data_IF_119088294237
#
_entry.id   IF_119088294237
#
_cell.length_a   1.000
_cell.length_b   1.000
_cell.length_c   1.000
_cell.angle_alpha   90.00
_cell.angle_beta   90.00
_cell.angle_gamma   90.00
#
_symmetry.space_group_name_H-M   'P 1'
#
loop_
_entity.id
_entity.type
_entity.pdbx_description
1 polymer ?
#
# COMPACT_ATOMS: atom_id res chain seq x y z
N UNK A 1 -1.55 -26.65 9.52
CA UNK A 1 -1.13 -25.11 9.64
C UNK A 1 -2.08 -24.13 8.97
N UNK A 2 -2.95 -23.25 9.53
CA UNK A 2 -3.51 -22.70 9.22
C UNK A 2 -2.85 -21.29 8.66
N UNK A 3 -3.18 -21.28 7.36
CA UNK A 3 -2.66 -20.68 6.72
C UNK A 3 -3.73 -19.23 6.34
N UNK A 4 -3.31 -17.95 6.85
CA UNK A 4 -3.81 -16.97 6.93
C UNK A 4 -3.67 -16.59 5.08
N UNK A 5 -5.05 -16.68 5.09
CA UNK A 5 -5.02 -15.89 3.32
C UNK A 5 -4.92 -14.33 3.59
N UNK A 6 -4.48 -13.90 3.17
CA UNK A 6 -4.13 -12.50 2.97
C UNK A 6 -4.34 -12.42 1.61
N UNK A 7 -5.77 -12.00 0.85
CA UNK A 7 -5.81 -11.99 0.01
C UNK A 7 -5.32 -10.56 -1.13
N UNK A 8 -4.54 -9.60 -0.22
CA UNK A 8 -4.11 -8.20 -0.79
C UNK A 8 -2.97 -7.96 0.40
N UNK A 9 -1.63 -8.68 0.48
CA UNK A 9 -0.82 -8.25 1.49
C UNK A 9 0.20 -6.95 1.08
N UNK A 10 0.00 -6.34 -0.04
CA UNK A 10 0.68 -4.90 -0.64
C UNK A 10 0.18 -4.08 -0.70
N UNK A 11 0.19 -2.75 0.05
CA UNK A 11 -0.42 -1.55 0.17
C UNK A 11 0.63 -0.39 -0.42
N UNK A 12 -0.62 0.57 -0.92
CA UNK A 12 0.43 2.03 -0.68
C UNK A 12 -0.16 2.90 0.36
N UNK A 13 1.04 3.04 1.14
CA UNK A 13 0.78 4.21 2.17
C UNK A 13 1.23 5.91 1.16
N UNK A 14 0.33 6.75 2.07
CA UNK A 14 0.49 8.19 1.64
C UNK A 14 0.93 8.65 3.35
N UNK A 15 1.78 10.05 2.84
CA UNK A 15 2.44 11.02 4.04
C UNK A 15 0.99 11.69 4.53
N UNK A 16 0.65 11.71 5.56
CA UNK A 16 -0.19 13.16 5.80
C UNK A 16 0.54 14.12 6.43
N UNK A 17 0.09 15.35 6.40
CA UNK A 17 0.98 16.42 6.85
C UNK A 17 1.25 16.54 8.33
N UNK A 18 0.59 15.91 8.97
CA UNK A 18 0.46 15.27 10.51
C UNK A 18 2.03 14.50 11.04
N UNK A 19 2.44 13.86 10.22
CA UNK A 19 3.55 12.98 10.03
C UNK A 19 2.69 11.32 9.68
N UNK A 20 1.62 11.11 10.19
CA UNK A 20 0.80 10.02 10.11
C UNK A 20 1.25 9.17 8.26
N UNK A 21 1.65 7.71 8.55
CA UNK A 21 0.99 7.45 7.49
C UNK A 21 -0.18 7.06 7.08
N UNK A 22 -1.28 6.67 5.97
CA UNK A 22 -2.47 6.29 6.06
C UNK A 22 -2.71 4.99 4.68
N UNK A 23 -3.11 3.81 4.59
CA UNK A 23 -3.04 3.41 3.25
C UNK A 23 -4.40 3.76 2.86
N UNK A 24 -3.96 4.01 0.99
CA UNK A 24 -4.44 4.23 -0.02
C UNK A 24 -5.32 3.16 -0.83
N UNK A 25 -4.44 2.15 -1.06
CA UNK A 25 -5.12 0.94 -1.55
C UNK A 25 -4.62 -0.22 -1.33
N UNK A 26 -4.71 -1.17 -1.69
CA UNK A 26 -4.13 -2.57 -1.06
C UNK A 26 -4.42 -3.40 -2.71
N UNK A 27 -3.33 -4.12 -2.84
CA UNK A 27 -2.65 -5.20 -4.05
C UNK A 27 -2.40 -6.45 -3.55
N UNK A 28 -2.57 -7.36 -4.47
CA UNK A 28 -2.48 -8.60 -4.55
C UNK A 28 -1.05 -8.73 -4.69
N UNK A 29 -0.33 -8.33 -5.50
CA UNK A 29 1.12 -8.12 -6.08
C UNK A 29 1.79 -6.92 -5.51
N UNK A 30 2.91 -7.30 -5.43
CA UNK A 30 4.07 -5.52 -5.35
C UNK A 30 4.23 -4.87 -6.10
N UNK A 31 4.37 -5.43 -7.97
CA UNK A 31 4.08 -4.55 -9.23
C UNK A 31 2.95 -4.14 -9.22
N UNK A 32 1.94 -4.38 -9.06
CA UNK A 32 0.55 -3.85 -9.23
C UNK A 32 0.85 -2.52 -7.98
N UNK A 33 1.43 -2.54 -7.12
CA UNK A 33 0.98 -1.66 -5.60
C UNK A 33 2.34 -0.67 -6.75
N UNK A 34 2.91 -0.92 -6.93
CA UNK A 34 4.64 -0.29 -7.53
C UNK A 34 3.95 0.56 -8.94
N UNK A 35 2.90 0.27 -9.45
CA UNK A 35 2.44 0.68 -10.71
C UNK A 35 1.64 2.08 -10.10
N UNK A 36 0.66 1.67 -9.60
CA UNK A 36 -0.02 2.63 -8.89
C UNK A 36 1.13 3.45 -8.14
N UNK A 37 1.69 3.47 -7.37
CA UNK A 37 3.21 4.16 -6.78
C UNK A 37 3.35 4.78 -7.79
N UNK A 38 4.03 4.86 -9.03
CA UNK A 38 4.36 5.44 -10.20
C UNK A 38 3.61 6.32 -10.53
N UNK A 39 2.24 6.10 -10.90
CA UNK A 39 1.59 7.13 -11.44
C UNK A 39 1.05 8.37 -10.38
N UNK A 40 1.01 7.72 -9.03
CA UNK A 40 0.96 8.72 -8.04
C UNK A 40 2.00 9.91 -8.02
N UNK A 41 3.15 9.27 -7.93
CA UNK A 41 4.48 10.12 -8.09
C UNK A 41 4.16 11.06 -9.03
N UNK A 42 3.51 10.72 -10.32
CA UNK A 42 3.80 11.30 -11.82
C UNK A 42 2.68 12.49 -11.49
N UNK A 43 1.29 11.99 -10.96
CA UNK A 43 0.57 12.96 -10.72
C UNK A 43 0.61 13.76 -9.67
N UNK A 44 0.87 13.66 -8.69
CA UNK A 44 1.11 14.72 -7.12
C UNK A 44 2.60 14.70 -6.47
N UNK A 45 3.92 14.81 -7.33
CA UNK A 45 4.79 14.94 -7.24
C UNK A 45 5.37 15.18 -5.40
N UNK A 46 4.99 16.74 -5.20
CA UNK A 46 4.72 16.81 -3.47
C UNK A 46 4.20 15.81 -2.64
N UNK A 47 3.53 15.24 -3.10
CA UNK A 47 2.99 13.99 -1.42
C UNK A 47 4.37 12.98 -1.43
N UNK A 48 4.16 12.07 -0.38
CA UNK A 48 5.36 11.34 -0.31
C UNK A 48 4.53 10.22 -0.05
N UNK A 49 4.89 8.90 -0.79
CA UNK A 49 4.33 7.64 -0.99
C UNK A 49 5.00 6.79 -0.97
N UNK A 50 4.90 5.74 -0.58
CA UNK A 50 5.28 4.05 -0.19
C UNK A 50 4.30 2.85 -0.32
N UNK A 51 5.68 1.80 -0.67
CA UNK A 51 4.42 0.68 -1.27
C UNK A 51 5.18 -0.14 0.27
N UNK A 52 4.36 -0.78 1.44
CA UNK A 52 4.37 -1.42 2.18
C UNK A 52 3.84 -2.73 1.75
N UNK A 53 4.20 -3.97 2.90
CA UNK A 53 3.97 -5.30 3.21
C UNK A 53 3.20 -5.04 4.60
N UNK A 54 1.62 -5.30 4.27
CA UNK A 54 0.80 -5.13 5.25
C UNK A 54 -0.34 -6.22 5.28
N UNK A 55 -0.56 -7.41 6.48
CA UNK A 55 -1.27 -8.44 6.58
C UNK A 55 -2.38 -8.11 7.47
N UNK A 56 -2.54 -6.92 7.86
CA UNK A 56 -3.85 -6.48 8.67
C UNK A 56 -5.27 -6.77 7.49
N UNK A 57 -5.16 -7.24 6.39
CA UNK A 57 -5.93 -7.65 5.71
C UNK A 57 -6.55 -9.46 5.74
N UNK A 58 -5.58 -9.73 6.56
CA UNK A 58 -5.46 -11.12 6.99
C UNK A 58 -6.60 -11.88 7.49
N UNK A 59 -7.86 -12.42 6.95
CA UNK A 59 -8.52 -13.26 8.01
C UNK A 59 -8.08 -14.38 8.37
N UNK A 60 -8.55 -14.31 10.05
CA UNK A 60 -7.84 -15.71 11.07
C UNK A 60 -8.74 -16.47 10.70
#
# INVERSE_FOLDING_TARGET
>A
MTKKECFKPWAVARLLPNGKWVIIGRYRSPSDADGHLQLLRQRVPNMQFKVVFDLADCKV
#
